data_IF_338510698784
#
_entry.id   IF_338510698784
#
_cell.length_a   1.000
_cell.length_b   1.000
_cell.length_c   1.000
_cell.angle_alpha   90.00
_cell.angle_beta   90.00
_cell.angle_gamma   90.00
#
_symmetry.space_group_name_H-M   'P 1'
#
loop_
_entity.id
_entity.type
_entity.pdbx_description
1 polymer ?
#
# COMPACT_ATOMS: atom_id res chain seq x y z
N UNK A 1 -18.99 -58.03 72.75
CA UNK A 1 -19.08 -57.67 74.07
C UNK A 1 -18.64 -56.60 74.48
N UNK A 2 -19.33 -55.22 74.81
CA UNK A 2 -19.40 -54.14 75.61
C UNK A 2 -18.37 -53.67 76.09
N UNK A 3 -17.26 -52.48 75.78
CA UNK A 3 -16.88 -51.46 77.12
C UNK A 3 -16.34 -50.78 76.33
N UNK A 4 -16.79 -49.09 76.43
CA UNK A 4 -16.80 -47.41 76.43
C UNK A 4 -15.62 -47.13 77.32
N UNK A 5 -14.60 -46.38 76.96
CA UNK A 5 -13.61 -46.02 77.53
C UNK A 5 -13.78 -44.87 77.80
N UNK A 6 -13.47 -44.15 79.50
CA UNK A 6 -13.80 -42.53 79.97
C UNK A 6 -13.50 -41.52 78.98
N UNK A 7 -14.14 -40.57 78.70
CA UNK A 7 -13.45 -39.11 78.45
C UNK A 7 -12.85 -38.84 80.14
N UNK A 8 -11.76 -37.85 80.05
CA UNK A 8 -11.33 -37.00 80.89
C UNK A 8 -10.11 -36.17 80.25
N UNK A 9 -10.58 -34.63 80.82
CA UNK A 9 -10.57 -33.16 79.95
C UNK A 9 -8.88 -32.71 79.66
N UNK A 10 -8.40 -32.07 79.00
CA UNK A 10 -7.23 -31.43 78.85
C UNK A 10 -7.11 -30.27 79.75
N UNK A 11 -5.87 -29.70 80.28
CA UNK A 11 -5.61 -28.81 80.71
C UNK A 11 -4.72 -28.30 79.82
N UNK A 12 -5.21 -26.82 78.83
CA UNK A 12 -4.74 -26.09 77.99
C UNK A 12 -3.11 -25.57 78.86
N UNK A 13 -2.01 -25.69 78.22
CA UNK A 13 -1.01 -25.06 78.19
C UNK A 13 -0.85 -23.86 77.30
N UNK A 14 -0.90 -22.48 78.00
CA UNK A 14 -1.00 -21.52 76.97
C UNK A 14 0.06 -21.09 76.55
N UNK A 15 0.95 -21.34 74.95
CA UNK A 15 2.08 -20.95 74.23
C UNK A 15 1.65 -20.05 73.44
N UNK A 16 2.06 -18.51 74.00
CA UNK A 16 2.21 -17.33 73.10
C UNK A 16 2.78 -17.38 71.91
N UNK A 17 2.17 -18.25 70.64
CA UNK A 17 2.80 -17.59 69.38
C UNK A 17 3.33 -16.52 68.90
N UNK A 18 4.48 -15.97 68.95
CA UNK A 18 5.09 -14.73 68.79
C UNK A 18 4.86 -15.39 66.73
N UNK A 19 3.91 -13.95 66.46
CA UNK A 19 4.15 -13.56 65.12
C UNK A 19 5.14 -13.69 65.06
N UNK A 20 6.76 -14.00 64.21
CA UNK A 20 8.29 -13.50 64.39
C UNK A 20 7.65 -12.64 62.46
N UNK A 21 7.33 -10.98 62.26
CA UNK A 21 7.14 -10.13 61.28
C UNK A 21 8.43 -10.97 60.82
N UNK A 22 8.61 -11.48 59.98
CA UNK A 22 9.94 -11.83 58.99
C UNK A 22 10.15 -10.93 57.46
N UNK A 23 11.09 -9.49 58.03
CA UNK A 23 10.82 -8.61 57.42
C UNK A 23 11.87 -8.98 55.84
N UNK A 24 12.75 -9.89 56.14
CA UNK A 24 13.39 -10.51 54.65
C UNK A 24 12.49 -10.85 53.86
N UNK A 25 11.40 -12.01 54.20
CA UNK A 25 10.64 -12.75 53.69
C UNK A 25 10.12 -11.33 52.95
N UNK A 26 9.68 -10.01 53.24
CA UNK A 26 8.74 -9.32 52.52
C UNK A 26 9.37 -8.74 51.46
N UNK A 27 10.95 -8.22 51.80
CA UNK A 27 11.81 -7.43 50.71
C UNK A 27 11.87 -8.34 49.83
N UNK A 28 12.46 -9.55 49.96
CA UNK A 28 12.29 -10.22 49.10
C UNK A 28 11.02 -10.06 47.53
N UNK A 29 9.66 -10.49 48.32
CA UNK A 29 8.91 -10.37 47.61
C UNK A 29 8.41 -9.17 46.86
N UNK A 30 9.18 -8.31 47.60
CA UNK A 30 9.29 -6.42 46.70
C UNK A 30 9.73 -6.31 45.92
N UNK A 31 11.25 -7.11 45.79
CA UNK A 31 12.37 -7.08 45.23
C UNK A 31 11.91 -7.91 43.90
N UNK A 32 11.54 -9.32 44.04
CA UNK A 32 11.05 -10.19 42.86
C UNK A 32 9.59 -8.94 42.22
N UNK A 33 8.57 -8.45 43.10
CA UNK A 33 7.56 -8.01 42.33
C UNK A 33 8.29 -6.71 41.45
N UNK A 34 9.13 -5.71 41.83
CA UNK A 34 9.36 -4.83 40.94
C UNK A 34 10.78 -5.05 39.96
N UNK A 35 11.18 -6.16 39.96
CA UNK A 35 11.88 -7.00 39.30
C UNK A 35 11.03 -7.47 38.16
N UNK A 36 9.89 -7.92 37.94
CA UNK A 36 8.85 -8.32 37.48
C UNK A 36 8.51 -6.75 37.01
N UNK A 37 7.35 -6.03 37.27
CA UNK A 37 7.21 -4.34 36.47
C UNK A 37 8.37 -3.81 35.72
N UNK A 38 9.85 -3.74 36.15
CA UNK A 38 10.90 -3.58 35.80
C UNK A 38 10.82 -4.52 34.30
N UNK A 39 10.50 -5.43 34.53
CA UNK A 39 10.41 -6.29 33.37
C UNK A 39 9.66 -6.18 32.06
N UNK A 40 8.70 -6.29 32.37
CA UNK A 40 6.98 -6.04 31.75
C UNK A 40 7.47 -4.47 31.28
N UNK A 41 8.19 -3.47 32.10
CA UNK A 41 8.56 -2.06 31.36
C UNK A 41 9.13 -1.97 30.08
N UNK A 42 10.36 -3.38 30.26
CA UNK A 42 11.09 -3.43 28.98
C UNK A 42 10.81 -3.85 27.87
N UNK A 43 9.34 -4.31 27.48
CA UNK A 43 8.39 -4.52 26.60
C UNK A 43 8.59 -3.11 25.98
N UNK A 44 8.87 -3.00 24.44
CA UNK A 44 8.30 -1.91 23.77
C UNK A 44 6.69 -2.78 23.43
N UNK A 45 5.90 -1.36 23.79
CA UNK A 45 4.40 -1.46 23.17
C UNK A 45 4.57 -1.46 21.78
N UNK A 46 4.69 -2.46 20.68
CA UNK A 46 4.80 -2.16 19.32
C UNK A 46 3.55 -1.85 18.65
N UNK A 47 3.24 -0.66 18.22
CA UNK A 47 1.43 -0.82 17.68
C UNK A 47 1.27 -2.38 16.70
N UNK A 48 0.72 -3.15 16.90
CA UNK A 48 -0.15 -3.73 16.06
C UNK A 48 -0.71 -2.97 14.88
N UNK A 49 -0.07 -3.23 13.70
CA UNK A 49 -1.08 -2.96 12.22
C UNK A 49 -1.43 -3.57 11.79
N UNK A 50 -2.46 -4.70 12.76
CA UNK A 50 -2.88 -5.36 11.94
C UNK A 50 -4.56 -4.67 12.14
N UNK A 51 -4.79 -3.24 12.52
CA UNK A 51 -6.19 -2.80 12.50
C UNK A 51 -6.50 -2.08 11.24
N UNK A 52 -5.09 -1.65 10.91
CA UNK A 52 -5.03 -0.82 9.43
C UNK A 52 -5.32 -1.22 8.44
N UNK A 53 -5.57 -2.65 8.00
CA UNK A 53 -6.12 -3.33 6.94
C UNK A 53 -7.55 -3.54 7.26
N UNK A 54 -8.00 -3.01 6.04
CA UNK A 54 -9.64 -3.03 6.29
C UNK A 54 -10.37 -4.54 6.54
N UNK A 55 -10.09 -4.81 7.94
CA UNK A 55 -10.42 -6.00 8.41
C UNK A 55 -11.86 -6.64 8.20
N UNK A 56 -12.05 -7.93 7.83
CA UNK A 56 -13.33 -8.28 7.71
C UNK A 56 -13.42 -7.99 6.06
N UNK A 57 -13.09 -7.68 4.88
CA UNK A 57 -13.51 -7.31 3.90
C UNK A 57 -12.80 -8.58 2.99
N UNK A 58 -13.01 -9.20 2.16
CA UNK A 58 -12.31 -9.99 1.12
C UNK A 58 -12.39 -9.68 -0.29
N UNK A 59 -11.15 -9.53 -1.04
CA UNK A 59 -11.52 -9.00 -2.21
C UNK A 59 -11.73 -10.01 -3.15
N UNK A 60 -13.25 -10.05 -3.23
CA UNK A 60 -14.05 -11.15 -4.26
C UNK A 60 -13.62 -11.07 -5.44
N UNK A 61 -13.38 -12.09 -6.05
CA UNK A 61 -13.24 -12.39 -7.72
C UNK A 61 -14.74 -12.75 -8.47
N UNK A 62 -15.46 -12.24 -9.04
CA UNK A 62 -16.52 -12.93 -9.90
C UNK A 62 -16.15 -13.81 -10.82
N UNK A 63 -15.60 -13.17 -11.73
CA UNK A 63 -15.23 -13.40 -13.37
C UNK A 63 -13.73 -14.15 -12.91
N UNK A 64 -13.89 -15.38 -13.86
CA UNK A 64 -12.44 -15.85 -14.36
C UNK A 64 -12.25 -15.30 -15.48
N UNK A 65 -11.13 -14.68 -15.75
CA UNK A 65 -10.36 -14.40 -17.22
C UNK A 65 -9.45 -15.34 -17.85
N UNK A 66 -9.83 -15.38 -18.89
CA UNK A 66 -8.77 -16.28 -19.44
C UNK A 66 -7.68 -15.47 -20.14
N UNK A 67 -7.11 -15.59 -19.59
CA UNK A 67 -5.53 -14.50 -20.15
C UNK A 67 -4.75 -14.73 -21.60
N UNK A 68 -4.71 -13.81 -21.98
CA UNK A 68 -3.65 -14.23 -23.35
C UNK A 68 -3.06 -12.45 -23.40
N UNK A 69 -1.69 -12.92 -23.87
CA UNK A 69 -0.68 -11.97 -24.41
C UNK A 69 -0.22 -11.92 -25.65
N UNK A 70 -0.41 -10.11 -25.75
CA UNK A 70 -0.12 -9.58 -27.13
C UNK A 70 1.10 -8.91 -26.73
N UNK A 71 2.08 -9.59 -27.61
CA UNK A 71 3.79 -8.91 -27.35
C UNK A 71 3.86 -7.45 -28.50
N UNK A 72 4.46 -6.58 -28.14
CA UNK A 72 5.65 -5.59 -28.44
C UNK A 72 6.87 -5.74 -28.71
N UNK A 73 7.69 -4.30 -28.84
CA UNK A 73 8.67 -4.27 -28.87
C UNK A 73 9.39 -4.01 -27.28
N UNK A 74 8.12 -3.15 -26.65
CA UNK A 74 8.41 -2.64 -25.91
C UNK A 74 7.70 -3.66 -24.43
N UNK A 75 6.23 -3.81 -25.05
CA UNK A 75 5.52 -4.45 -23.69
C UNK A 75 4.82 -5.61 -24.38
N UNK A 76 4.50 -6.32 -22.99
CA UNK A 76 3.67 -7.40 -23.09
C UNK A 76 2.34 -7.14 -22.26
N UNK A 77 1.16 -7.26 -23.12
CA UNK A 77 0.17 -6.52 -23.51
C UNK A 77 -1.12 -7.77 -22.68
N UNK A 78 -1.49 -7.99 -21.42
CA UNK A 78 -2.15 -8.98 -21.12
C UNK A 78 -3.66 -8.22 -20.77
N UNK A 79 -4.27 -9.46 -21.71
CA UNK A 79 -6.08 -9.31 -21.97
C UNK A 79 -6.88 -10.55 -21.97
N UNK A 80 -8.10 -10.59 -22.35
CA UNK A 80 -8.82 -11.55 -22.29
C UNK A 80 -9.45 -11.19 -23.51
N UNK A 81 -10.06 -12.54 -24.14
CA UNK A 81 -10.32 -12.61 -25.70
C UNK A 81 -11.42 -11.43 -25.98
N UNK A 82 -12.53 -10.86 -25.00
CA UNK A 82 -13.58 -10.02 -25.50
C UNK A 82 -13.12 -8.47 -25.53
N UNK A 83 -12.09 -7.95 -25.21
CA UNK A 83 -10.97 -7.00 -25.30
C UNK A 83 -9.85 -7.32 -26.20
N UNK A 84 -9.99 -7.88 -27.25
CA UNK A 84 -8.46 -7.59 -27.92
C UNK A 84 -8.63 -6.52 -29.30
N UNK A 85 -9.66 -6.02 -29.60
CA UNK A 85 -9.44 -4.89 -29.92
C UNK A 85 -9.08 -3.50 -29.30
N UNK A 86 -9.54 -3.90 -27.95
CA UNK A 86 -8.86 -2.34 -27.25
C UNK A 86 -7.39 -2.60 -26.59
N UNK A 87 -7.10 -3.91 -26.35
CA UNK A 87 -5.53 -4.32 -26.16
C UNK A 87 -4.46 -4.19 -27.56
N UNK A 88 -5.10 -3.78 -28.89
CA UNK A 88 -4.59 -3.90 -29.98
C UNK A 88 -4.10 -2.12 -29.97
N UNK A 89 -5.16 -1.47 -29.92
CA UNK A 89 -5.25 0.06 -29.54
C UNK A 89 -4.61 0.21 -28.37
N UNK A 90 -4.34 -0.45 -27.66
CA UNK A 90 -3.34 -0.06 -26.43
C UNK A 90 -2.22 -0.32 -26.21
N UNK A 91 -1.63 -0.94 -27.56
CA UNK A 91 -0.56 -1.66 -28.09
C UNK A 91 -0.12 -0.73 -28.54
N UNK A 92 -0.44 0.03 -29.82
CA UNK A 92 -0.69 0.93 -30.66
C UNK A 92 -0.14 2.32 -29.99
N UNK A 93 -0.94 2.60 -28.77
CA UNK A 93 -0.79 3.82 -28.04
C UNK A 93 0.04 3.68 -27.22
N UNK A 94 0.68 2.40 -26.68
CA UNK A 94 1.88 2.30 -25.75
C UNK A 94 3.10 1.97 -26.55
N UNK A 95 3.55 2.13 -27.52
CA UNK A 95 4.67 2.30 -28.97
C UNK A 95 4.76 3.70 -29.26
N UNK A 96 3.59 4.20 -29.50
CA UNK A 96 3.94 5.36 -29.94
C UNK A 96 4.31 6.37 -28.46
N UNK A 97 3.71 6.33 -27.37
CA UNK A 97 3.53 7.10 -26.01
C UNK A 97 5.29 6.94 -26.06
N UNK A 98 5.45 5.10 -25.93
CA UNK A 98 7.23 4.99 -25.53
C UNK A 98 7.99 5.63 -26.26
N UNK A 99 8.26 5.81 -28.02
CA UNK A 99 9.13 6.68 -28.43
C UNK A 99 8.88 8.22 -28.37
N UNK A 100 7.85 8.91 -27.88
CA UNK A 100 7.39 10.00 -27.27
C UNK A 100 8.26 9.92 -25.66
N UNK A 101 8.65 9.41 -25.53
CA UNK A 101 8.88 9.59 -23.47
C UNK A 101 10.41 9.13 -23.67
N UNK A 102 10.62 8.22 -24.49
CA UNK A 102 11.80 7.56 -24.28
C UNK A 102 12.95 8.62 -25.00
N UNK A 103 12.36 9.54 -25.91
CA UNK A 103 13.06 10.66 -26.62
C UNK A 103 13.17 11.66 -25.52
N UNK A 104 11.98 12.05 -25.00
CA UNK A 104 12.25 12.94 -23.97
C UNK A 104 12.73 12.65 -22.33
N UNK A 105 12.82 11.59 -22.44
CA UNK A 105 13.69 11.14 -20.78
C UNK A 105 15.21 10.88 -21.50
N UNK A 106 15.61 10.89 -22.51
CA UNK A 106 16.85 9.91 -22.80
C UNK A 106 17.40 8.90 -22.18
N UNK A 107 16.14 8.32 -22.51
CA UNK A 107 16.48 6.12 -21.32
C UNK A 107 15.65 5.67 -22.04
N UNK A 108 16.15 4.52 -21.99
CA UNK A 108 15.52 3.61 -22.74
C UNK A 108 14.95 2.09 -21.17
N UNK A 109 14.16 1.94 -21.77
CA UNK A 109 14.00 0.82 -21.02
C UNK A 109 14.35 -0.65 -20.70
N UNK A 110 14.89 -1.23 -19.59
CA UNK A 110 15.69 -2.43 -20.11
C UNK A 110 14.79 -4.08 -20.81
N UNK A 111 14.04 -3.86 -20.01
CA UNK A 111 12.76 -5.17 -20.22
C UNK A 111 11.53 -4.85 -20.59
N UNK A 112 10.47 -5.45 -21.21
CA UNK A 112 9.49 -4.92 -21.53
C UNK A 112 8.43 -5.06 -20.49
N UNK A 113 7.97 -3.87 -20.30
CA UNK A 113 6.71 -3.56 -19.33
C UNK A 113 5.94 -4.34 -19.50
N UNK A 114 4.76 -4.87 -18.60
CA UNK A 114 3.81 -5.70 -18.75
C UNK A 114 2.80 -4.27 -18.22
N UNK A 115 2.06 -4.63 -19.46
CA UNK A 115 0.72 -3.82 -19.45
C UNK A 115 -0.58 -4.87 -18.83
N UNK A 116 -1.22 -4.65 -18.30
CA UNK A 116 -2.59 -5.03 -17.79
C UNK A 116 -3.44 -4.78 -18.32
N UNK A 117 -4.89 -5.04 -19.25
CA UNK A 117 -6.01 -4.02 -19.53
C UNK A 117 -7.05 -4.79 -18.74
N UNK A 118 -8.11 -3.99 -18.43
CA UNK A 118 -9.36 -4.79 -18.32
C UNK A 118 -10.40 -3.70 -18.44
N UNK A 119 -11.25 -4.30 -19.33
CA UNK A 119 -12.62 -3.77 -19.82
C UNK A 119 -13.30 -2.90 -19.62
N UNK A 120 -13.51 -3.12 -18.07
CA UNK A 120 -14.43 -2.48 -17.25
C UNK A 120 -13.71 -2.44 -16.09
N UNK A 121 -14.13 -0.73 -15.15
CA UNK A 121 -13.65 -0.65 -13.54
C UNK A 121 -13.91 -1.93 -12.95
N UNK A 122 -14.97 -2.40 -13.03
CA UNK A 122 -15.75 -3.57 -12.21
C UNK A 122 -14.78 -5.05 -12.18
N UNK A 123 -14.31 -5.17 -13.39
CA UNK A 123 -12.98 -6.28 -13.30
C UNK A 123 -11.56 -5.59 -12.83
N UNK A 124 -11.37 -4.25 -12.73
CA UNK A 124 -9.63 -3.47 -12.61
C UNK A 124 -10.17 -3.62 -11.05
N UNK A 125 -11.73 -3.68 -10.30
CA UNK A 125 -11.35 -3.73 -8.92
C UNK A 125 -11.41 -5.09 -8.45
N UNK A 126 -11.65 -6.45 -9.18
CA UNK A 126 -11.08 -7.43 -8.58
C UNK A 126 -10.08 -7.93 -8.76
N UNK A 127 -8.88 -6.96 -9.55
CA UNK A 127 -7.35 -7.48 -9.49
C UNK A 127 -6.66 -8.11 -8.33
N UNK A 128 -5.85 -9.20 -8.80
CA UNK A 128 -5.10 -9.85 -7.76
C UNK A 128 -3.79 -8.92 -8.05
N UNK A 129 -3.62 -8.18 -8.80
CA UNK A 129 -2.32 -7.33 -8.79
C UNK A 129 -1.90 -6.55 -7.99
N UNK A 130 -2.77 -6.13 -6.79
CA UNK A 130 -2.48 -5.58 -5.26
C UNK A 130 -3.25 -6.34 -4.30
N UNK A 131 -3.35 -6.32 -3.32
CA UNK A 131 -3.68 -7.06 -2.19
C UNK A 131 -4.91 -6.38 -2.43
N UNK A 132 -5.00 -4.93 -1.99
CA UNK A 132 -5.96 -3.72 -1.48
C UNK A 132 -6.92 -3.56 -2.30
N UNK A 133 -8.42 -3.07 -1.64
CA UNK A 133 -9.02 -2.29 -2.43
C UNK A 133 -8.51 -1.36 -3.01
N UNK A 134 -8.86 -0.87 -4.52
CA UNK A 134 -9.08 -0.07 -5.32
C UNK A 134 -9.82 0.83 -4.94
N UNK A 135 -9.21 2.02 -4.27
CA UNK A 135 -10.51 3.58 -4.46
C UNK A 135 -11.32 3.42 -5.57
N UNK A 136 -12.28 4.54 -5.40
CA UNK A 136 -13.10 4.93 -6.63
C UNK A 136 -12.20 6.11 -6.79
N UNK A 137 -12.60 6.29 -8.47
CA UNK A 137 -11.47 6.94 -9.49
C UNK A 137 -10.35 6.88 -9.79
N UNK A 138 -10.09 5.79 -9.33
CA UNK A 138 -8.35 5.53 -9.89
C UNK A 138 -8.49 4.92 -11.15
N UNK A 139 -7.44 6.02 -12.01
CA UNK A 139 -8.14 5.39 -13.56
C UNK A 139 -6.99 4.12 -14.80
N UNK A 140 -6.13 4.18 -13.27
CA UNK A 140 -4.59 3.30 -14.00
C UNK A 140 -4.01 3.41 -12.69
N UNK A 141 -2.98 2.18 -12.25
CA UNK A 141 -1.64 2.49 -11.71
C UNK A 141 -0.61 1.82 -12.33
N UNK A 142 0.59 2.41 -11.84
CA UNK A 142 1.81 1.39 -12.14
C UNK A 142 2.18 1.21 -10.17
N UNK A 143 2.50 -0.36 -10.73
CA UNK A 143 3.09 -1.05 -9.57
C UNK A 143 4.26 -1.53 -9.17
N UNK A 144 5.26 -1.19 -8.96
CA UNK A 144 6.67 -0.64 -8.62
C UNK A 144 7.35 -1.85 -8.07
N UNK A 145 6.82 -2.92 -7.40
CA UNK A 145 7.61 -3.97 -7.15
C UNK A 145 7.58 -5.06 -8.15
N UNK A 146 6.43 -4.84 -9.24
CA UNK A 146 6.80 -6.24 -10.62
C UNK A 146 6.85 -5.59 -11.70
N UNK A 147 6.74 -3.92 -12.03
CA UNK A 147 6.95 -3.14 -12.66
C UNK A 147 6.27 -3.01 -13.82
N UNK A 148 4.99 -3.36 -13.77
CA UNK A 148 3.51 -3.66 -14.64
C UNK A 148 2.59 -2.38 -14.08
N UNK A 149 1.94 -1.98 -15.58
CA UNK A 149 1.14 -1.05 -15.18
C UNK A 149 -0.43 -1.72 -15.82
N UNK A 150 -1.33 -1.30 -14.80
CA UNK A 150 -2.97 -2.09 -14.56
C UNK A 150 -3.94 -0.79 -14.96
N UNK A 151 -4.81 -0.86 -16.08
CA UNK A 151 -5.45 -0.03 -16.72
C UNK A 151 -7.28 -0.64 -17.02
N UNK A 152 -8.20 -0.15 -16.52
CA UNK A 152 -9.03 -0.14 -16.91
C UNK A 152 -9.27 0.54 -17.77
N UNK A 153 -10.23 0.11 -19.09
CA UNK A 153 -11.19 1.01 -19.81
C UNK A 153 -12.76 1.36 -19.00
N UNK A 154 -13.11 2.61 -19.56
CA UNK A 154 -14.49 3.56 -19.36
C UNK A 154 -15.09 3.79 -20.80
N UNK A 155 -14.68 3.09 -22.01
CA UNK A 155 -15.41 3.10 -22.91
C UNK A 155 -14.96 4.63 -23.99
N UNK A 156 -13.73 5.86 -23.25
CA UNK A 156 -14.05 6.80 -24.04
C UNK A 156 -12.16 6.00 -24.18
N UNK A 157 -11.57 6.11 -25.58
CA UNK A 157 -10.55 5.59 -26.28
C UNK A 157 -9.26 7.14 -26.43
N UNK A 158 -10.00 8.10 -25.72
CA UNK A 158 -8.63 9.24 -25.73
C UNK A 158 -8.26 9.43 -24.27
N UNK A 159 -9.28 9.23 -23.59
CA UNK A 159 -9.06 8.79 -21.86
C UNK A 159 -8.47 8.02 -21.87
N UNK A 160 -8.67 6.60 -22.09
CA UNK A 160 -7.30 5.72 -22.54
C UNK A 160 -6.33 5.65 -22.71
N UNK A 161 -6.19 6.46 -23.85
CA UNK A 161 -4.61 6.64 -24.47
C UNK A 161 -4.35 7.59 -23.19
N UNK A 162 -4.92 8.46 -22.83
CA UNK A 162 -4.19 9.80 -21.76
C UNK A 162 -3.73 8.87 -20.29
N UNK A 163 -4.26 7.96 -19.89
CA UNK A 163 -4.39 7.16 -19.09
C UNK A 163 -3.01 6.43 -18.84
N UNK A 164 -3.05 5.45 -20.28
CA UNK A 164 -1.96 4.95 -20.62
C UNK A 164 -0.34 6.25 -20.75
N UNK A 165 -0.66 6.79 -21.44
CA UNK A 165 0.61 8.10 -21.75
C UNK A 165 1.09 8.72 -19.91
N UNK A 166 -0.57 8.71 -19.04
CA UNK A 166 0.68 9.21 -17.28
C UNK A 166 0.84 7.91 -16.79
N UNK A 167 0.47 6.68 -17.22
CA UNK A 167 1.04 5.57 -16.11
C UNK A 167 2.81 5.17 -16.96
N UNK A 168 2.79 5.35 -17.80
CA UNK A 168 4.14 5.20 -18.36
C UNK A 168 5.36 6.23 -17.93
N UNK A 169 4.66 7.31 -17.91
CA UNK A 169 5.63 8.78 -17.32
C UNK A 169 5.90 8.04 -16.11
N UNK A 170 5.21 7.24 -15.44
CA UNK A 170 5.72 6.88 -14.16
C UNK A 170 6.65 5.52 -14.08
N UNK A 171 6.42 4.49 -15.17
CA UNK A 171 7.55 3.44 -15.47
C UNK A 171 8.69 4.38 -15.89
N UNK A 172 8.89 5.16 -16.26
CA UNK A 172 9.84 6.18 -17.25
C UNK A 172 11.01 6.77 -15.28
N UNK A 173 9.82 7.52 -15.52
CA UNK A 173 10.16 7.53 -14.03
C UNK A 173 11.30 7.08 -12.91
N UNK A 174 10.84 6.07 -12.55
CA UNK A 174 10.98 5.17 -11.83
C UNK A 174 11.98 4.32 -12.21
N UNK A 175 12.02 3.64 -13.53
CA UNK A 175 13.21 3.16 -13.72
C UNK A 175 14.47 4.00 -14.35
N UNK A 176 14.11 5.37 -14.62
CA UNK A 176 15.31 6.02 -14.64
C UNK A 176 15.97 6.42 -13.22
N UNK A 177 14.85 6.59 -12.17
CA UNK A 177 15.84 7.00 -10.95
C UNK A 177 16.53 5.76 -10.22
N UNK A 178 15.83 4.47 -10.60
CA UNK A 178 16.44 3.24 -10.45
C UNK A 178 17.50 3.11 -10.74
N UNK A 179 17.89 3.21 -11.91
CA UNK A 179 19.13 3.21 -13.09
C UNK A 179 19.95 4.64 -12.48
N UNK A 180 20.14 5.72 -11.82
CA UNK A 180 20.78 6.84 -11.18
C UNK A 180 21.06 5.89 -10.07
N UNK A 181 20.40 5.98 -9.33
CA UNK A 181 21.13 5.43 -7.48
C UNK A 181 21.67 3.70 -8.15
N UNK A 182 21.48 3.30 -9.13
CA UNK A 182 22.33 1.94 -9.42
C UNK A 182 23.65 2.19 -9.79
N UNK A 183 23.67 2.86 -10.54
CA UNK A 183 24.94 3.71 -11.35
C UNK A 183 25.69 4.69 -10.05
N UNK A 184 25.19 5.09 -9.04
CA UNK A 184 26.20 5.69 -8.17
C UNK A 184 26.14 4.53 -6.71
N UNK A 185 25.80 3.88 -6.88
CA UNK A 185 25.92 2.47 -5.99
C UNK A 185 24.98 3.16 -4.63
N UNK A 186 23.74 3.53 -5.11
CA UNK A 186 23.38 3.70 -3.64
C UNK A 186 21.82 2.97 -3.36
N UNK A 187 21.34 2.68 -2.20
CA UNK A 187 20.24 1.95 -2.00
C UNK A 187 18.72 2.51 -2.78
N UNK A 188 18.26 1.71 -3.52
CA UNK A 188 16.66 1.92 -4.08
C UNK A 188 15.96 2.16 -2.72
N UNK A 189 15.87 3.46 -1.76
CA UNK A 189 15.18 3.69 -0.37
C UNK A 189 14.90 5.02 -0.78
N UNK A 190 14.92 5.89 -2.13
CA UNK A 190 14.56 7.03 -2.16
C UNK A 190 13.64 7.53 -2.88
N UNK A 191 12.44 7.91 -2.50
CA UNK A 191 11.58 7.88 -3.09
C UNK A 191 11.39 9.28 -3.60
N UNK A 192 10.50 9.79 -4.92
CA UNK A 192 10.47 11.41 -5.24
C UNK A 192 9.36 11.85 -4.22
N UNK A 193 9.24 12.84 -4.10
CA UNK A 193 8.23 13.58 -3.66
C UNK A 193 6.86 13.14 -4.52
N UNK A 194 5.71 12.91 -4.03
CA UNK A 194 4.47 12.63 -4.60
C UNK A 194 3.94 13.68 -5.44
N UNK A 195 4.11 14.52 -4.99
CA UNK A 195 3.60 15.74 -6.17
C UNK A 195 4.38 16.06 -7.24
N UNK A 196 5.91 15.74 -7.54
CA UNK A 196 6.33 15.77 -8.24
C UNK A 196 6.43 14.78 -9.19
N UNK A 197 6.02 13.41 -9.07
CA UNK A 197 5.76 12.03 -9.73
C UNK A 197 4.82 12.13 -10.34
N UNK A 198 3.52 12.36 -9.50
CA UNK A 198 2.21 12.56 -9.79
C UNK A 198 2.06 13.47 -11.13
N UNK A 199 2.44 15.01 -10.83
CA UNK A 199 2.45 15.92 -11.21
C UNK A 199 2.90 15.91 -12.89
N UNK A 200 4.18 15.27 -12.43
CA UNK A 200 5.01 14.93 -13.79
C UNK A 200 4.33 14.26 -14.96
N UNK A 201 3.67 13.05 -14.28
CA UNK A 201 2.49 12.00 -14.80
C UNK A 201 1.50 12.94 -15.57
N UNK A 202 0.49 13.60 -14.61
CA UNK A 202 -0.56 14.67 -15.24
C UNK A 202 -0.17 15.77 -16.54
N UNK A 203 1.09 16.37 -16.05
CA UNK A 203 1.34 17.14 -17.10
C UNK A 203 2.11 16.77 -18.41
N UNK A 204 2.33 15.80 -18.47
CA UNK A 204 3.17 14.98 -19.26
C UNK A 204 1.97 14.04 -20.06
N UNK A 205 0.81 13.76 -19.57
CA UNK A 205 -0.41 12.96 -20.28
C UNK A 205 -1.22 13.62 -21.08
N UNK A 206 -1.20 14.85 -21.01
CA UNK A 206 -1.65 15.58 -22.09
C UNK A 206 -1.97 17.43 -21.43
N UNK A 207 -3.10 18.09 -22.32
CA UNK A 207 -3.41 19.03 -22.08
C UNK A 207 -4.75 18.79 -20.84
N UNK A 208 -4.88 19.70 -19.88
CA UNK A 208 -5.63 19.66 -18.84
C UNK A 208 -7.27 20.06 -19.28
N UNK A 209 -7.86 18.61 -18.93
CA UNK A 209 -9.37 18.45 -19.06
C UNK A 209 -10.46 18.76 -17.81
N UNK A 210 -11.31 18.99 -18.28
CA UNK A 210 -12.96 19.52 -17.60
C UNK A 210 -12.72 19.00 -16.07
N UNK A 211 -12.25 17.70 -16.25
CA UNK A 211 -12.08 17.55 -14.59
C UNK A 211 -11.10 18.04 -13.79
N UNK A 212 -9.87 18.41 -14.52
CA UNK A 212 -8.74 19.71 -13.66
C UNK A 212 -9.03 20.74 -13.51
N UNK A 213 -9.82 21.07 -14.72
CA UNK A 213 -10.70 22.60 -14.15
C UNK A 213 -11.50 22.41 -13.40
N UNK A 214 -12.60 21.54 -12.83
CA UNK A 214 -13.38 21.28 -11.80
C UNK A 214 -12.69 21.11 -10.80
N UNK A 215 -11.58 20.25 -10.36
CA UNK A 215 -10.81 20.15 -9.53
C UNK A 215 -10.28 21.62 -8.75
N UNK A 216 -9.47 22.32 -9.67
CA UNK A 216 -8.57 23.40 -9.89
C UNK A 216 -9.94 24.67 -9.21
N UNK A 217 -10.78 24.45 -9.91
CA UNK A 217 -12.53 25.83 -9.26
C UNK A 217 -12.42 25.35 -8.19
N UNK A 218 -12.75 24.09 -7.47
CA UNK A 218 -13.24 23.67 -6.37
C UNK A 218 -11.74 23.96 -5.63
N UNK A 219 -10.80 24.14 -6.23
CA UNK A 219 -10.21 24.30 -5.20
C UNK A 219 -9.24 26.06 -4.14
N UNK A 220 -10.23 26.32 -5.38
CA UNK A 220 -10.27 28.35 -5.46
C UNK A 220 -11.45 28.59 -4.24
N UNK A 221 -12.46 27.84 -4.21
CA UNK A 221 -13.54 28.58 -3.31
C UNK A 221 -13.35 28.55 -1.70
N UNK A 222 -12.90 27.19 -1.57
CA UNK A 222 -12.61 27.15 0.22
C UNK A 222 -10.94 27.59 0.59
N UNK A 223 -10.16 28.38 -0.42
CA UNK A 223 -8.39 28.41 -0.55
C UNK A 223 -7.93 27.29 0.18
N UNK A 224 -8.30 26.34 -0.24
CA UNK A 224 -7.50 25.44 -0.16
C UNK A 224 -5.99 24.54 -0.95
N UNK A 225 -5.69 25.94 -2.05
CA UNK A 225 -4.57 26.03 -3.07
C UNK A 225 -3.01 25.86 -2.01
N UNK A 226 -2.68 24.61 -2.44
CA UNK A 226 -1.42 24.50 -1.23
C UNK A 226 -0.16 25.48 -2.34
N UNK A 227 0.68 26.37 -1.42
CA UNK A 227 1.50 27.22 -2.16
C UNK A 227 3.02 26.18 -2.34
N UNK A 228 3.60 27.13 -3.59
CA UNK A 228 5.05 26.20 -3.76
C UNK A 228 5.34 25.80 -2.83
N UNK A 229 6.02 26.49 -1.45
CA UNK A 229 6.78 26.19 -0.66
C UNK A 229 5.80 25.08 0.20
N UNK A 230 4.58 24.70 -0.12
CA UNK A 230 4.12 23.73 0.75
C UNK A 230 3.22 22.87 0.23
N UNK A 231 3.81 22.42 -1.28
CA UNK A 231 3.33 21.51 -2.32
C UNK A 231 3.96 20.25 -1.58
N UNK A 232 4.97 19.94 -1.01
CA UNK A 232 5.48 18.68 -0.28
C UNK A 232 4.60 17.68 0.63
N UNK A 233 3.88 18.83 1.49
CA UNK A 233 2.59 18.43 2.25
C UNK A 233 1.16 18.21 1.12
N UNK A 234 1.19 18.10 0.12
CA UNK A 234 0.38 17.76 -1.03
C UNK A 234 0.17 15.80 -1.02
N UNK A 235 -0.24 15.19 -0.53
CA UNK A 235 -0.55 13.32 -0.65
C UNK A 235 -1.12 13.31 -1.25
N UNK A 236 -1.17 13.81 -2.53
CA UNK A 236 -2.83 13.69 -3.69
C UNK A 236 -3.74 13.34 -3.78
N UNK A 237 -4.86 13.71 -4.48
CA UNK A 237 -5.95 12.65 -4.52
C UNK A 237 -5.95 11.79 -5.74
N UNK A 238 -6.23 10.10 -5.47
CA UNK A 238 -6.11 9.48 -6.39
C UNK A 238 -7.34 9.90 -8.20
N UNK A 239 -7.57 11.17 -8.03
CA UNK A 239 -8.91 11.77 -8.98
C UNK A 239 -8.19 12.12 -10.00
N UNK A 240 -7.73 10.97 -11.17
CA UNK A 240 -7.46 11.14 -12.45
C UNK A 240 -8.89 11.86 -13.44
#
# INVERSE_FOLDING_TARGET
MNTSVPFRLRRAVCRRLALTFDRDAWAERISVFLFVVAVVALFPVQESFGQYYMFGRNKIQYENFEWNVLRTDHFDIYYYPEMRDLAEHGAFFAEEIYDELQNRFAFDLADRVPLIFYSTNLHFKQTNTTPGFIPDGVGGFFEFLKGRVVIPANGDIHRFRRVIRHELVHVFTFNRIVRVLRDYRKPVDRFVPLWFTEGLAEYWSGQADYNHEMIIREALFPNYLVTLESLHRSQGSYLM
#
